data_IF_554386892118
#
_entry.id   IF_554386892118
#
_cell.length_a   1.000
_cell.length_b   1.000
_cell.length_c   1.000
_cell.angle_alpha   90.00
_cell.angle_beta   90.00
_cell.angle_gamma   90.00
#
_symmetry.space_group_name_H-M   'P 1'
#
loop_
_entity.id
_entity.type
_entity.pdbx_description
1 polymer ?
#
# COMPACT_ATOMS: atom_id res chain seq x y z
N UNK A 1 -7.93 -7.46 87.26
CA UNK A 1 -6.92 -7.04 86.73
C UNK A 1 -6.04 -8.29 87.67
N UNK A 2 -4.96 -8.90 86.78
CA UNK A 2 -3.87 -9.63 87.31
C UNK A 2 -2.32 -8.94 87.61
N UNK A 3 -2.49 -7.54 87.93
CA UNK A 3 -1.25 -6.75 88.33
C UNK A 3 -0.64 -7.09 89.26
N UNK A 4 -1.64 -7.07 90.26
CA UNK A 4 -1.25 -7.59 92.01
C UNK A 4 -0.81 -9.03 92.41
N UNK A 5 -0.74 -9.89 91.37
CA UNK A 5 -0.69 -11.30 91.41
C UNK A 5 0.32 -11.44 90.75
N UNK A 6 0.84 -10.51 89.86
CA UNK A 6 2.05 -10.64 89.28
C UNK A 6 3.37 -10.06 90.30
N UNK A 7 3.17 -9.10 90.78
CA UNK A 7 4.06 -8.32 91.86
C UNK A 7 4.28 -9.48 92.56
N UNK A 8 2.95 -9.83 93.02
CA UNK A 8 3.58 -11.14 94.35
C UNK A 8 3.51 -12.47 94.38
N UNK A 9 3.63 -13.21 93.12
CA UNK A 9 3.75 -14.26 92.64
C UNK A 9 4.94 -14.44 91.38
N UNK A 10 5.09 -13.88 90.76
CA UNK A 10 6.15 -13.92 89.27
C UNK A 10 7.18 -13.26 89.38
N UNK A 11 7.24 -11.65 90.06
CA UNK A 11 8.44 -10.86 89.89
C UNK A 11 7.99 -9.72 90.55
N UNK A 12 8.91 -10.28 91.78
CA UNK A 12 8.89 -8.80 92.72
C UNK A 12 9.70 -7.57 92.22
N UNK A 13 10.89 -7.74 91.52
CA UNK A 13 11.23 -6.79 91.32
C UNK A 13 11.31 -6.19 89.32
N UNK A 14 11.33 -5.35 88.85
CA UNK A 14 11.45 -5.09 87.20
C UNK A 14 12.33 -6.16 86.77
N UNK A 15 13.69 -6.20 86.73
CA UNK A 15 14.37 -7.29 86.68
C UNK A 15 13.94 -8.77 85.81
N UNK A 16 12.98 -8.97 87.34
CA UNK A 16 12.63 -10.39 87.15
C UNK A 16 11.47 -10.45 86.28
N UNK A 17 10.68 -9.31 86.23
CA UNK A 17 9.32 -9.25 85.06
C UNK A 17 9.81 -9.46 84.03
N UNK A 18 10.74 -8.62 83.49
CA UNK A 18 11.34 -8.33 81.94
C UNK A 18 11.84 -10.00 81.89
N UNK A 19 12.87 -10.19 82.51
CA UNK A 19 13.57 -11.44 81.99
C UNK A 19 12.24 -12.55 81.94
N UNK A 20 11.14 -12.98 82.88
CA UNK A 20 10.25 -14.00 83.02
C UNK A 20 9.25 -13.92 81.97
N UNK A 21 8.44 -12.62 82.52
CA UNK A 21 6.86 -12.61 81.38
C UNK A 21 7.45 -11.67 79.99
N UNK A 22 8.22 -10.67 79.96
CA UNK A 22 8.17 -9.84 79.16
C UNK A 22 8.91 -10.70 78.20
N UNK A 23 10.02 -11.50 78.51
CA UNK A 23 11.32 -11.88 77.35
C UNK A 23 10.53 -12.95 76.80
N UNK A 24 9.83 -13.34 77.27
CA UNK A 24 8.95 -14.84 76.53
C UNK A 24 8.06 -14.59 75.60
N UNK A 25 7.25 -13.83 76.53
CA UNK A 25 5.87 -13.01 75.80
C UNK A 25 6.65 -12.50 74.19
N UNK A 26 7.85 -11.29 74.60
CA UNK A 26 8.16 -11.18 73.33
C UNK A 26 9.05 -11.83 72.36
N UNK A 27 9.59 -13.01 72.51
CA UNK A 27 10.05 -13.97 71.92
C UNK A 27 9.35 -14.64 71.05
N UNK A 28 7.95 -14.96 71.46
CA UNK A 28 6.97 -15.75 70.86
C UNK A 28 6.15 -14.93 69.74
N UNK A 29 5.78 -14.02 70.21
CA UNK A 29 4.51 -13.35 69.52
C UNK A 29 5.01 -12.70 68.19
N UNK A 30 6.13 -11.36 68.42
CA UNK A 30 7.04 -11.07 67.39
C UNK A 30 7.52 -11.95 66.18
N UNK A 31 8.26 -13.21 66.83
CA UNK A 31 8.83 -14.57 65.99
C UNK A 31 7.24 -14.73 64.68
N UNK A 32 5.81 -15.16 65.46
CA UNK A 32 4.86 -15.61 64.53
C UNK A 32 4.99 -14.59 63.49
N UNK A 33 4.23 -12.96 63.99
CA UNK A 33 4.04 -12.12 63.20
C UNK A 33 4.90 -11.76 62.15
N UNK A 34 6.06 -11.54 62.35
CA UNK A 34 7.33 -11.22 61.45
C UNK A 34 7.69 -12.79 60.60
N UNK A 35 7.31 -13.89 61.15
CA UNK A 35 7.44 -15.25 60.01
C UNK A 35 6.74 -15.45 59.17
N UNK A 36 5.43 -14.67 58.98
CA UNK A 36 4.68 -13.93 57.93
C UNK A 36 4.91 -13.76 57.04
N UNK A 37 5.64 -12.75 57.01
CA UNK A 37 6.65 -11.76 56.13
C UNK A 37 7.40 -12.90 55.20
N UNK A 38 6.94 -12.13 53.75
CA UNK A 38 7.78 -12.94 52.83
C UNK A 38 9.39 -12.01 53.09
N UNK A 39 10.60 -12.96 52.46
CA UNK A 39 11.85 -12.24 52.91
C UNK A 39 11.69 -10.77 51.77
N UNK A 40 11.08 -10.61 50.48
CA UNK A 40 11.49 -9.65 49.95
C UNK A 40 10.47 -7.85 50.65
N UNK A 41 9.65 -8.72 51.46
CA UNK A 41 9.00 -7.41 52.26
C UNK A 41 9.62 -6.97 53.03
N UNK A 42 10.38 -7.90 53.95
CA UNK A 42 11.41 -7.13 55.17
C UNK A 42 12.32 -5.85 54.45
N UNK A 43 12.57 -5.95 53.15
CA UNK A 43 13.07 -4.89 52.94
C UNK A 43 12.38 -3.33 52.74
N UNK A 44 10.73 -3.35 52.79
CA UNK A 44 9.57 -1.96 52.69
C UNK A 44 9.84 -2.21 53.97
N UNK A 45 10.44 -0.63 54.11
CA UNK A 45 10.07 0.06 55.38
C UNK A 45 8.33 -0.14 55.93
N UNK A 46 7.63 0.09 54.98
CA UNK A 46 6.67 0.32 55.09
C UNK A 46 5.49 -1.20 55.85
N UNK A 47 6.00 -2.21 55.37
CA UNK A 47 5.89 -3.58 55.56
C UNK A 47 6.18 -3.42 57.12
N UNK A 48 7.39 -3.45 57.28
CA UNK A 48 7.91 -3.67 58.45
C UNK A 48 7.02 -2.63 59.42
N UNK A 49 7.21 -1.54 59.57
CA UNK A 49 6.45 -0.86 60.71
C UNK A 49 4.68 -1.15 60.61
N UNK A 50 4.00 -1.20 59.91
CA UNK A 50 2.43 -2.03 59.70
C UNK A 50 3.06 -3.22 60.08
N UNK A 51 3.85 -4.39 60.68
CA UNK A 51 3.57 -5.41 61.38
C UNK A 51 4.45 -5.08 62.68
N UNK A 52 5.37 -3.82 62.64
CA UNK A 52 5.48 -3.72 64.16
C UNK A 52 4.21 -3.35 64.75
N UNK A 53 3.34 -2.40 64.32
CA UNK A 53 2.22 -1.68 64.85
C UNK A 53 0.92 -3.26 65.19
N UNK A 54 1.07 -4.29 64.34
CA UNK A 54 0.43 -5.42 64.74
C UNK A 54 0.62 -6.09 66.18
N UNK A 55 2.09 -6.23 66.03
CA UNK A 55 3.21 -6.75 66.87
C UNK A 55 2.72 -5.97 68.25
N UNK A 56 2.41 -4.89 68.41
CA UNK A 56 2.29 -3.99 69.48
C UNK A 56 0.79 -4.04 70.15
N UNK A 57 -0.43 -4.21 69.04
CA UNK A 57 -0.92 -4.24 69.69
C UNK A 57 -1.33 -5.51 70.30
N UNK A 58 -0.97 -6.63 69.57
CA UNK A 58 -0.72 -8.01 70.37
C UNK A 58 -0.31 -7.86 71.20
N UNK A 59 0.91 -7.76 71.75
CA UNK A 59 1.95 -7.04 73.07
C UNK A 59 0.96 -6.60 73.94
N UNK A 60 -0.10 -5.48 73.58
CA UNK A 60 -0.61 -4.96 74.88
C UNK A 60 -2.03 -5.42 74.88
N UNK A 61 -2.60 -6.28 74.58
CA UNK A 61 -3.52 -7.10 74.76
C UNK A 61 -3.21 -8.25 75.66
N UNK A 62 -2.20 -8.44 75.36
CA UNK A 62 -1.63 -9.69 76.17
C UNK A 62 -0.84 -9.50 77.88
N UNK A 63 -0.08 -7.78 77.49
CA UNK A 63 0.65 -7.61 78.35
C UNK A 63 -0.20 -5.96 79.33
N UNK A 64 -1.22 -5.56 78.52
CA UNK A 64 -1.78 -5.03 79.54
C UNK A 64 -3.00 -5.38 80.69
N UNK A 65 -3.35 -6.54 81.00
CA UNK A 65 -4.08 -7.11 82.05
C UNK A 65 -3.27 -7.29 83.65
N UNK A 66 -2.04 -7.33 83.04
CA UNK A 66 -0.09 -7.57 83.72
C UNK A 66 -0.09 -6.37 84.32
N UNK A 67 -0.67 -5.12 83.87
CA UNK A 67 0.11 -3.71 83.88
C UNK A 67 1.22 -2.82 83.43
N UNK A 68 1.12 -3.66 82.48
CA UNK A 68 2.85 -3.50 81.26
C UNK A 68 2.25 -2.70 80.08
N UNK A 69 2.97 -1.65 79.60
CA UNK A 69 2.29 -0.58 78.43
C UNK A 69 3.39 -0.96 77.74
N UNK A 70 3.19 -1.15 76.51
CA UNK A 70 3.96 -1.50 75.08
C UNK A 70 3.45 -0.33 74.07
N UNK A 71 4.96 1.00 74.30
CA UNK A 71 4.77 2.07 73.59
C UNK A 71 5.19 1.57 71.78
N UNK A 72 6.17 1.08 71.92
CA UNK A 72 7.03 0.31 70.63
C UNK A 72 7.62 -0.69 70.51
N UNK A 73 7.46 -1.02 69.43
CA UNK A 73 8.72 -2.40 68.70
C UNK A 73 9.20 -1.74 67.36
N UNK A 74 10.57 -2.05 67.78
CA UNK A 74 11.32 -1.83 66.63
C UNK A 74 12.10 -2.92 66.78
N UNK A 75 12.48 -3.51 65.44
CA UNK A 75 13.52 -4.45 64.78
C UNK A 75 14.97 -3.61 64.56
N UNK A 76 15.86 -4.40 65.17
CA UNK A 76 17.21 -3.80 65.29
C UNK A 76 18.11 -4.49 64.14
N UNK A 77 18.00 -5.64 63.67
CA UNK A 77 19.15 -6.22 63.22
C UNK A 77 18.55 -7.74 62.14
N UNK A 78 17.87 -7.37 61.28
CA UNK A 78 17.90 -8.96 60.33
C UNK A 78 19.14 -9.07 60.04
N UNK A 79 19.49 -10.41 59.72
CA UNK A 79 20.33 -11.04 58.90
C UNK A 79 20.06 -12.07 58.11
N UNK A 80 19.98 -12.14 56.77
CA UNK A 80 19.78 -13.44 55.64
C UNK A 80 21.15 -14.04 55.51
N UNK A 81 21.28 -15.31 55.16
CA UNK A 81 22.16 -15.91 54.93
C UNK A 81 22.41 -15.37 53.27
N UNK A 82 24.11 -15.49 53.01
CA UNK A 82 24.32 -15.21 51.71
C UNK A 82 24.06 -15.65 50.95
N UNK A 83 23.83 -16.92 51.08
CA UNK A 83 23.50 -18.09 49.94
C UNK A 83 21.98 -17.47 49.74
N UNK A 84 20.72 -16.99 50.15
CA UNK A 84 19.72 -16.37 50.02
C UNK A 84 19.29 -15.13 49.43
N UNK A 85 20.15 -14.14 49.64
CA UNK A 85 20.72 -12.92 49.04
C UNK A 85 21.06 -13.36 47.61
N UNK A 86 21.85 -13.95 47.44
CA UNK A 86 21.99 -14.29 46.03
C UNK A 86 21.07 -15.18 44.84
N UNK A 87 20.55 -15.81 45.67
CA UNK A 87 19.10 -16.46 45.05
C UNK A 87 18.04 -15.21 44.39
N UNK A 88 17.64 -14.42 45.94
CA UNK A 88 17.25 -13.18 45.29
C UNK A 88 17.73 -12.58 44.07
N UNK A 89 18.57 -12.40 43.75
CA UNK A 89 19.70 -11.57 43.05
C UNK A 89 19.32 -12.03 41.69
N UNK A 90 19.37 -13.52 41.80
CA UNK A 90 19.73 -14.58 40.57
C UNK A 90 18.08 -14.41 40.50
N UNK A 91 16.97 -14.70 40.84
CA UNK A 91 15.82 -14.52 40.38
C UNK A 91 15.46 -13.05 39.90
N UNK A 92 15.85 -12.33 40.48
CA UNK A 92 15.15 -10.65 39.96
C UNK A 92 15.95 -10.71 38.88
N UNK A 93 17.36 -10.54 38.62
CA UNK A 93 17.90 -11.34 36.93
C UNK A 93 17.13 -11.82 35.99
N UNK A 94 16.54 -13.18 36.61
CA UNK A 94 15.98 -13.90 35.51
C UNK A 94 14.53 -13.33 35.00
N UNK A 95 13.83 -12.74 36.23
CA UNK A 95 12.81 -12.27 36.07
C UNK A 95 12.50 -10.83 35.18
N UNK A 96 13.75 -10.03 35.41
CA UNK A 96 13.90 -9.04 34.00
C UNK A 96 14.43 -9.14 32.80
N UNK A 97 15.66 -10.67 32.61
CA UNK A 97 15.74 -11.20 31.21
C UNK A 97 14.50 -11.46 30.70
N UNK A 98 13.59 -12.10 31.46
CA UNK A 98 12.31 -12.66 30.88
C UNK A 98 11.25 -11.77 30.45
N UNK A 99 11.21 -10.44 31.26
CA UNK A 99 10.42 -9.71 30.76
C UNK A 99 10.94 -8.89 29.59
N UNK A 100 12.57 -8.64 29.28
CA UNK A 100 13.47 -8.21 27.98
C UNK A 100 12.76 -9.11 26.85
N UNK A 101 12.94 -10.36 27.23
CA UNK A 101 12.67 -11.60 26.07
C UNK A 101 11.41 -11.38 25.37
N UNK A 102 10.37 -11.02 26.27
CA UNK A 102 9.00 -11.14 25.96
C UNK A 102 8.61 -9.43 24.88
N UNK A 103 9.12 -8.65 25.62
CA UNK A 103 8.95 -7.24 25.33
C UNK A 103 9.82 -7.94 23.23
N UNK A 104 10.94 -7.82 23.35
CA UNK A 104 11.90 -8.59 22.39
C UNK A 104 11.30 -9.34 21.20
N UNK A 105 10.56 -10.31 21.70
CA UNK A 105 9.64 -11.20 20.97
C UNK A 105 8.61 -10.37 20.26
N UNK A 106 7.66 -10.13 21.29
CA UNK A 106 6.51 -8.94 20.51
C UNK A 106 7.19 -8.07 19.49
N UNK A 107 8.15 -7.18 19.73
CA UNK A 107 8.52 -6.55 18.74
C UNK A 107 9.02 -7.36 17.83
N UNK A 108 9.81 -8.33 17.67
CA UNK A 108 9.66 -9.25 16.66
C UNK A 108 8.75 -9.88 15.64
N UNK A 109 7.41 -9.84 16.45
CA UNK A 109 6.28 -10.30 15.47
C UNK A 109 5.62 -9.49 15.05
N UNK A 110 5.69 -7.88 16.18
CA UNK A 110 4.82 -6.79 14.89
C UNK A 110 5.74 -6.64 13.82
N UNK A 111 7.11 -6.33 14.09
CA UNK A 111 8.22 -6.33 12.20
C UNK A 111 7.98 -7.46 11.64
N UNK A 112 7.59 -8.69 11.86
CA UNK A 112 7.45 -10.01 11.04
C UNK A 112 6.40 -9.47 10.33
N UNK A 113 5.05 -9.45 10.81
CA UNK A 113 3.76 -9.20 10.60
C UNK A 113 4.02 -7.17 9.99
N UNK A 114 5.02 -6.56 9.99
CA UNK A 114 4.87 -4.93 9.05
C UNK A 114 5.77 -5.66 7.51
N UNK A 115 6.32 -6.46 7.81
CA UNK A 115 7.11 -7.28 6.61
C UNK A 115 6.43 -7.68 5.51
N UNK A 116 5.40 -8.73 6.03
CA UNK A 116 4.32 -9.88 5.45
C UNK A 116 3.37 -8.85 5.07
N UNK A 117 2.39 -7.58 5.91
CA UNK A 117 1.83 -6.91 5.08
C UNK A 117 2.38 -6.04 3.72
N UNK A 118 3.62 -5.01 3.94
CA UNK A 118 4.61 -5.04 3.09
C UNK A 118 4.68 -5.27 1.69
N UNK A 119 5.11 -6.78 1.86
CA UNK A 119 5.41 -8.02 0.78
C UNK A 119 4.12 -8.21 0.09
N UNK A 120 3.02 -8.13 0.87
CA UNK A 120 1.44 -8.29 0.59
C UNK A 120 1.21 -7.22 -0.29
N UNK A 121 1.48 -5.94 0.27
CA UNK A 121 0.86 -4.99 -0.57
C UNK A 121 1.69 -4.55 -2.30
N UNK A 122 3.45 -5.14 -2.10
CA UNK A 122 4.14 -5.11 -3.49
C UNK A 122 3.33 -6.18 -4.12
N UNK A 123 3.33 -6.99 -3.97
CA UNK A 123 2.48 -7.91 -4.98
C UNK A 123 1.41 -7.42 -5.39
N UNK A 124 0.76 -7.07 -4.23
CA UNK A 124 -1.30 -6.32 -4.91
C UNK A 124 -0.79 -5.36 -5.50
N UNK A 125 -0.20 -4.26 -5.86
CA UNK A 125 0.46 -3.44 -6.34
C UNK A 125 0.84 -4.22 -7.89
N UNK A 126 2.13 -5.06 -8.01
CA UNK A 126 2.50 -5.74 -9.09
C UNK A 126 0.92 -6.17 -9.69
N UNK A 127 0.39 -7.14 -9.55
CA UNK A 127 -0.90 -7.57 -10.11
C UNK A 127 -1.95 -6.40 -9.99
N UNK A 128 -2.27 -5.46 -9.74
CA UNK A 128 -3.22 -4.02 -10.29
C UNK A 128 -2.19 -3.53 -11.19
N UNK A 129 -0.78 -3.37 -11.44
CA UNK A 129 -0.20 -2.57 -12.52
C UNK A 129 -0.50 -3.47 -13.99
N UNK A 130 -0.45 -4.90 -13.87
CA UNK A 130 0.24 -5.66 -14.91
C UNK A 130 -1.79 -6.15 -15.20
N UNK A 131 -2.72 -5.77 -14.51
CA UNK A 131 -4.39 -6.32 -14.79
C UNK A 131 -4.41 -4.52 -15.27
N UNK A 132 -4.23 -3.48 -15.05
CA UNK A 132 -4.44 -2.33 -15.20
C UNK A 132 -3.68 -2.11 -17.14
N UNK A 133 -2.78 -2.68 -17.05
CA UNK A 133 -1.95 -2.39 -18.55
C UNK A 133 -2.85 -3.96 -19.14
N UNK A 134 -3.04 -4.40 -19.35
CA UNK A 134 -3.88 -6.15 -19.67
C UNK A 134 -4.84 -5.17 -20.29
N UNK A 135 -5.64 -4.48 -19.13
CA UNK A 135 -7.22 -3.64 -19.90
C UNK A 135 -6.72 -2.47 -20.52
N UNK A 136 -5.46 -1.90 -20.50
CA UNK A 136 -5.54 -0.84 -21.72
C UNK A 136 -5.27 -1.09 -22.85
N UNK A 137 -4.30 -2.29 -22.82
CA UNK A 137 -3.66 -3.39 -24.01
C UNK A 137 -5.20 -3.57 -24.56
N UNK A 138 -6.44 -4.14 -23.81
CA UNK A 138 -7.21 -4.76 -24.48
C UNK A 138 -8.38 -3.74 -25.09
N UNK A 139 -8.66 -2.75 -24.38
CA UNK A 139 -9.28 -1.40 -24.96
C UNK A 139 -8.78 -1.07 -26.51
N UNK A 140 -7.53 -0.71 -26.23
CA UNK A 140 -6.51 -0.32 -27.60
C UNK A 140 -6.86 -1.26 -28.93
N UNK A 141 -6.44 -2.19 -28.60
CA UNK A 141 -6.68 -3.48 -29.23
C UNK A 141 -8.16 -3.74 -29.96
N UNK A 142 -9.35 -3.26 -29.36
CA UNK A 142 -10.86 -3.23 -29.44
C UNK A 142 -11.13 -2.06 -30.14
N UNK A 143 -10.50 -1.03 -29.49
CA UNK A 143 -10.81 0.23 -30.24
C UNK A 143 -9.95 0.59 -31.68
N UNK A 144 -8.78 0.11 -31.88
CA UNK A 144 -8.24 -0.10 -33.45
C UNK A 144 -9.11 -1.03 -34.14
N UNK A 145 -9.72 -1.90 -33.79
CA UNK A 145 -10.53 -3.02 -34.60
C UNK A 145 -11.68 -2.04 -35.21
N UNK A 146 -12.34 -1.65 -33.95
CA UNK A 146 -13.69 -0.76 -34.03
C UNK A 146 -13.28 0.49 -35.29
N UNK A 147 -12.25 1.38 -35.59
CA UNK A 147 -11.65 2.45 -36.08
C UNK A 147 -11.87 1.35 -37.79
N UNK A 148 -10.85 0.40 -37.49
CA UNK A 148 -10.41 -0.16 -39.06
C UNK A 148 -11.88 -0.73 -39.39
N UNK A 149 -12.84 -1.11 -39.02
CA UNK A 149 -14.34 -1.81 -39.56
C UNK A 149 -14.83 -0.38 -39.85
N UNK A 150 -14.92 1.03 -39.23
CA UNK A 150 -15.73 1.98 -39.46
C UNK A 150 -14.71 2.45 -40.98
N UNK A 151 -13.60 2.77 -40.86
CA UNK A 151 -12.78 2.84 -41.72
C UNK A 151 -13.33 1.76 -43.35
N UNK A 152 -13.05 1.04 -43.55
CA UNK A 152 -13.34 -0.10 -44.23
C UNK A 152 -14.51 0.24 -44.66
N UNK A 153 -16.45 0.07 -43.70
CA UNK A 153 -17.42 0.62 -43.74
C UNK A 153 -17.52 2.32 -44.62
N UNK A 154 -16.75 2.82 -44.33
CA UNK A 154 -16.61 4.22 -45.18
C UNK A 154 -15.67 4.15 -46.40
N UNK A 155 -15.36 3.58 -46.71
CA UNK A 155 -14.21 3.34 -48.32
C UNK A 155 -14.91 2.20 -48.68
N UNK A 156 -16.13 1.11 -48.53
CA UNK A 156 -16.98 0.41 -49.04
C UNK A 156 -18.54 1.43 -49.53
N UNK A 157 -18.72 2.16 -48.54
CA UNK A 157 -19.59 2.88 -48.92
C UNK A 157 -19.60 4.46 -50.05
N UNK A 158 -17.99 4.69 -50.17
CA UNK A 158 -17.71 5.54 -51.00
C UNK A 158 -17.41 5.03 -52.40
N UNK A 159 -16.65 3.95 -52.16
CA UNK A 159 -16.68 3.38 -53.42
C UNK A 159 -17.91 2.95 -54.05
N UNK A 160 -18.92 2.53 -53.65
CA UNK A 160 -20.59 2.27 -54.02
C UNK A 160 -20.77 3.63 -54.79
N UNK A 161 -20.92 4.55 -53.54
CA UNK A 161 -21.12 5.78 -54.06
C UNK A 161 -20.65 6.45 -55.44
N UNK A 162 -19.49 6.38 -55.92
CA UNK A 162 -18.25 6.47 -56.70
C UNK A 162 -18.68 5.73 -57.86
N UNK A 163 -19.03 4.44 -57.39
CA UNK A 163 -19.16 4.08 -58.84
C UNK A 163 -20.87 3.16 -58.89
N UNK A 164 -21.66 4.28 -58.27
CA UNK A 164 -22.80 4.68 -58.75
C UNK A 164 -22.71 6.01 -59.34
N UNK A 165 -22.13 6.70 -59.24
CA UNK A 165 -22.16 8.11 -59.95
C UNK A 165 -21.53 8.05 -61.54
N UNK A 166 -20.22 7.22 -61.08
CA UNK A 166 -19.58 6.91 -62.48
C UNK A 166 -20.66 5.99 -63.46
N UNK A 167 -21.74 5.04 -63.38
CA UNK A 167 -22.69 4.52 -63.71
C UNK A 167 -23.31 5.33 -64.37
N UNK A 168 -24.11 6.17 -63.00
CA UNK A 168 -25.43 7.33 -64.14
C UNK A 168 -24.79 8.45 -64.87
N UNK A 169 -22.95 8.47 -64.87
CA UNK A 169 -22.53 9.57 -65.48
C UNK A 169 -22.27 8.98 -66.63
N UNK A 170 -22.12 7.65 -66.98
CA UNK A 170 -21.90 6.74 -68.24
C UNK A 170 -23.23 6.30 -68.93
N UNK A 171 -24.34 6.47 -68.02
CA UNK A 171 -25.76 6.47 -68.63
C UNK A 171 -26.05 7.40 -69.34
N UNK A 172 -25.75 8.91 -69.08
CA UNK A 172 -26.24 10.27 -69.43
C UNK A 172 -25.21 10.53 -70.25
N UNK A 173 -23.76 10.14 -70.21
CA UNK A 173 -23.16 10.24 -71.55
C UNK A 173 -23.73 9.17 -73.14
N UNK A 174 -24.11 8.00 -72.84
CA UNK A 174 -24.67 7.25 -73.56
C UNK A 174 -25.99 8.05 -74.36
N UNK A 175 -26.43 8.65 -73.76
CA UNK A 175 -27.71 8.97 -74.41
C UNK A 175 -27.50 10.62 -74.95
N UNK A 176 -28.91 11.30 -75.53
CA UNK A 176 -28.66 12.60 -76.18
C UNK A 176 -27.65 13.50 -75.61
N UNK A 177 -27.67 13.59 -74.05
CA UNK A 177 -26.50 14.62 -73.97
C UNK A 177 -24.86 14.32 -74.56
N UNK A 178 -24.84 12.84 -74.68
CA UNK A 178 -23.23 12.87 -74.56
C UNK A 178 -22.85 13.15 -76.05
N UNK A 179 -23.83 12.61 -77.27
CA UNK A 179 -23.62 13.62 -78.25
C UNK A 179 -23.44 15.08 -78.33
N UNK A 180 -24.64 15.61 -77.74
CA UNK A 180 -24.29 17.21 -77.56
C UNK A 180 -22.80 17.62 -76.78
N UNK A 181 -22.42 17.31 -76.06
CA UNK A 181 -21.02 17.65 -75.30
C UNK A 181 -19.78 17.16 -76.30
N UNK A 182 -20.43 16.30 -77.31
CA UNK A 182 -18.87 16.19 -77.82
C UNK A 182 -18.85 17.14 -79.31
N UNK A 183 -20.37 17.38 -79.43
CA UNK A 183 -20.57 18.23 -80.72
C UNK A 183 -19.64 19.75 -80.14
N UNK A 184 -19.97 20.03 -79.11
CA UNK A 184 -19.32 21.49 -78.35
C UNK A 184 -18.06 21.25 -77.99
N UNK A 185 -17.48 19.96 -77.48
CA UNK A 185 -16.07 20.03 -77.55
C UNK A 185 -15.39 20.16 -78.87
N UNK A 186 -16.11 19.46 -79.96
CA UNK A 186 -15.51 19.70 -80.96
C UNK A 186 -15.58 20.97 -81.49
N UNK A 187 -16.75 21.81 -81.74
CA UNK A 187 -17.17 23.09 -81.72
C UNK A 187 -16.15 24.06 -81.22
N UNK A 188 -15.59 24.24 -79.58
CA UNK A 188 -14.47 24.98 -78.81
C UNK A 188 -13.27 23.95 -79.31
N UNK A 189 -12.94 23.18 -80.26
CA UNK A 189 -11.38 22.82 -80.46
C UNK A 189 -11.95 23.16 -81.79
N UNK A 190 -12.68 23.46 -82.86
CA UNK A 190 -12.16 24.04 -84.08
C UNK A 190 -12.44 25.51 -83.98
N UNK A 191 -12.70 26.35 -82.85
CA UNK A 191 -13.09 27.59 -82.61
C UNK A 191 -11.68 28.18 -82.61
N UNK A 192 -11.27 28.88 -83.44
CA UNK A 192 -9.89 29.60 -83.92
C UNK A 192 -8.79 28.65 -84.59
N UNK A 193 -8.90 27.31 -85.27
CA UNK A 193 -8.44 27.01 -85.70
C UNK A 193 -8.55 27.51 -87.50
N UNK A 194 -7.87 27.33 -88.52
CA UNK A 194 -7.84 27.78 -89.66
C UNK A 194 -8.65 26.75 -90.67
N UNK A 195 -9.38 26.05 -90.97
CA UNK A 195 -10.22 25.06 -91.72
C UNK A 195 -9.75 25.45 -93.18
N UNK A 196 -8.91 24.04 -93.79
CA UNK A 196 -9.15 24.03 -94.65
C UNK A 196 -9.37 23.25 -95.81
N UNK A 197 -10.37 23.71 -96.48
CA UNK A 197 -11.21 22.70 -97.43
C UNK A 197 -9.82 21.81 -98.37
N UNK A 198 -9.45 20.79 -98.02
CA UNK A 198 -8.61 20.36 -99.59
C UNK A 198 -9.54 19.76 -100.11
N UNK A 199 -10.07 20.11 -101.76
CA UNK A 199 -10.62 19.20 -102.36
C UNK A 199 -10.02 17.88 -102.90
N UNK A 200 -10.69 16.78 -102.42
CA UNK A 200 -10.46 15.62 -102.97
C UNK A 200 -10.87 15.67 -104.49
N UNK A 201 -9.87 15.83 -105.62
CA UNK A 201 -10.36 15.74 -106.73
C UNK A 201 -9.66 14.00 -107.12
N UNK A 202 -10.57 13.67 -107.64
CA UNK A 202 -9.97 12.07 -108.22
C UNK A 202 -8.85 11.79 -109.10
N UNK A 203 -8.18 12.78 -109.17
CA UNK A 203 -7.36 13.35 -110.24
C UNK A 203 -5.30 13.79 -109.00
N UNK A 204 -5.65 13.92 -108.40
CA UNK A 204 -4.29 14.38 -107.69
C UNK A 204 -4.14 13.91 -106.24
N UNK A 205 -3.54 12.72 -105.52
CA UNK A 205 -2.70 12.77 -104.61
C UNK A 205 -3.99 12.35 -103.53
N UNK A 206 -4.29 11.01 -103.50
CA UNK A 206 -4.75 10.42 -102.48
C UNK A 206 -4.02 10.56 -100.83
N UNK A 207 -4.98 11.42 -100.50
CA UNK A 207 -4.57 11.60 -98.90
C UNK A 207 -5.42 10.38 -97.73
N UNK A 208 -6.10 9.48 -98.78
CA UNK A 208 -6.41 8.51 -97.30
C UNK A 208 -5.47 7.84 -97.16
N UNK A 209 -4.47 7.55 -97.46
CA UNK A 209 -2.99 6.50 -96.69
C UNK A 209 -1.83 7.37 -96.41
N UNK A 210 -2.06 8.71 -96.01
CA UNK A 210 -0.81 10.04 -95.97
C UNK A 210 -1.55 10.17 -94.60
N UNK A 211 -0.56 9.89 -93.74
CA UNK A 211 -0.49 10.07 -92.18
C UNK A 211 -0.36 11.41 -91.94
N UNK A 212 -1.23 12.20 -91.52
CA UNK A 212 -1.34 13.69 -92.01
C UNK A 212 -0.80 14.54 -90.96
N UNK A 213 -0.31 13.77 -89.97
CA UNK A 213 0.42 14.59 -88.50
C UNK A 213 1.68 14.48 -89.36
N UNK A 214 2.23 13.37 -89.75
CA UNK A 214 3.68 13.51 -90.40
C UNK A 214 4.04 14.37 -91.73
N UNK A 215 2.66 15.16 -92.21
CA UNK A 215 2.59 16.00 -93.32
C UNK A 215 2.91 17.79 -92.76
N UNK A 216 1.91 17.64 -91.42
CA UNK A 216 2.18 18.69 -90.53
C UNK A 216 3.55 18.84 -89.91
N UNK A 217 4.40 17.92 -88.92
CA UNK A 217 5.37 18.15 -89.27
C UNK A 217 6.58 18.40 -89.96
N UNK A 218 6.25 17.96 -91.27
CA UNK A 218 7.50 18.46 -92.06
C UNK A 218 6.97 19.97 -92.92
N UNK A 219 5.30 20.76 -92.69
CA UNK A 219 5.52 21.80 -93.12
C UNK A 219 5.88 22.87 -92.16
N UNK A 220 5.44 22.75 -90.88
CA UNK A 220 5.98 23.28 -89.78
C UNK A 220 7.73 23.10 -89.74
N UNK A 221 8.74 22.37 -89.94
CA UNK A 221 9.52 22.46 -89.58
C UNK A 221 10.22 23.28 -91.03
N UNK A 222 9.54 23.13 -92.02
CA UNK A 222 9.86 23.83 -93.35
C UNK A 222 9.60 25.12 -92.93
N UNK A 223 8.71 26.26 -92.19
CA UNK A 223 7.80 26.59 -91.86
C UNK A 223 8.83 27.93 -90.66
N UNK A 224 9.87 27.16 -89.99
CA UNK A 224 10.86 27.38 -88.93
C UNK A 224 11.90 27.47 -90.07
N UNK A 225 12.72 26.84 -91.24
CA UNK A 225 13.69 27.04 -91.62
C UNK A 225 13.64 28.18 -92.77
N UNK A 226 12.39 29.02 -92.67
CA UNK A 226 12.36 30.27 -93.97
C UNK A 226 12.85 31.70 -92.63
N UNK A 227 14.21 31.81 -92.08
CA UNK A 227 14.22 33.36 -92.25
C UNK A 227 15.69 33.17 -91.82
N UNK A 228 16.49 34.30 -92.82
CA UNK A 228 16.56 33.89 -94.50
C UNK A 228 17.37 32.88 -95.22
#
# INVERSE_FOLDING_TARGET
AKAPYILQYVAKDDLSLRETIVRTVARSKPRDIFGELKTEAFYVAEARETQSDKVKNVLQEILGPMGVIVEKVLTNDYRFNAEYTKAIEDKKVADQQVEKNKSAQHAALEEYKRKLEEAKGEVNKMVADADGQYLKDKIEADVYQEQQQLLARAIEAEGIAEAKGVLEMNNALAGSGGEAIVKLKIAEALTGKRIILLPVSEGGMNLKTTDINRLIETLGVKSLSGKP
#
